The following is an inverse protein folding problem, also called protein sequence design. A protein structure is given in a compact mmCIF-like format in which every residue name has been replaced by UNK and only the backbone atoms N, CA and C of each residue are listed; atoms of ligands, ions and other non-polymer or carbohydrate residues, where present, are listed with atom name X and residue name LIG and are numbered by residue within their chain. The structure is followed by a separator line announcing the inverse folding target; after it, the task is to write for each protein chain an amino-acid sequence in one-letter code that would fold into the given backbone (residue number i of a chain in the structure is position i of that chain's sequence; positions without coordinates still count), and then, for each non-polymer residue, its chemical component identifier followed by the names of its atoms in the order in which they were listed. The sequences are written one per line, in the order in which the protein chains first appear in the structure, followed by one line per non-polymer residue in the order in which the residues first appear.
data_IF_695729646069
#
_entry.id   IF_695729646069
#
_cell.length_a   1.000
_cell.length_b   1.000
_cell.length_c   1.000
_cell.angle_alpha   90.00
_cell.angle_beta   90.00
_cell.angle_gamma   90.00
#
_symmetry.space_group_name_H-M   'P 1'
#
loop_
_entity.id
_entity.type
_entity.pdbx_description
1 polymer ?
#
# COMPACT_ATOMS: atom_id res chain seq x y z
N UNK A 1 -30.97 -51.37 -3.32
CA UNK A 1 -29.90 -51.28 -4.61
C UNK A 1 -29.08 -49.85 -3.95
N UNK A 2 -28.20 -49.82 -3.73
CA UNK A 2 -26.74 -50.17 -4.16
C UNK A 2 -26.47 -49.42 -6.10
N UNK A 3 -25.76 -48.60 -5.79
CA UNK A 3 -24.60 -48.77 -5.93
C UNK A 3 -23.59 -47.30 -5.85
N UNK A 4 -22.73 -47.65 -5.12
CA UNK A 4 -21.52 -46.93 -4.80
C UNK A 4 -20.47 -46.97 -5.85
N UNK A 5 -20.30 -45.86 -6.39
CA UNK A 5 -18.62 -45.59 -7.18
C UNK A 5 -17.69 -44.87 -7.20
N UNK A 6 -16.57 -45.08 -6.54
CA UNK A 6 -15.26 -44.82 -5.99
C UNK A 6 -14.84 -44.55 -7.34
N UNK A 7 -14.07 -43.51 -7.63
CA UNK A 7 -13.06 -43.03 -8.74
C UNK A 7 -11.99 -42.86 -7.65
N UNK A 8 -10.91 -44.00 -8.09
CA UNK A 8 -9.35 -43.73 -7.82
C UNK A 8 -8.31 -43.11 -8.69
N UNK A 9 -8.20 -42.23 -8.21
CA UNK A 9 -7.32 -41.17 -8.92
C UNK A 9 -5.67 -41.74 -8.80
N UNK A 10 -5.12 -42.43 -10.11
CA UNK A 10 -4.29 -42.84 -9.84
C UNK A 10 -2.96 -42.20 -9.92
N UNK A 11 -2.05 -42.23 -9.06
CA UNK A 11 -0.75 -41.56 -8.77
C UNK A 11 -0.23 -41.80 -10.52
N UNK A 12 0.04 -40.93 -10.97
CA UNK A 12 1.66 -41.00 -12.05
C UNK A 12 2.49 -39.96 -11.61
N UNK A 13 3.56 -40.93 -10.94
CA UNK A 13 4.95 -41.08 -10.48
C UNK A 13 5.67 -40.48 -11.83
N UNK A 14 5.88 -38.96 -12.06
CA UNK A 14 6.99 -38.86 -12.99
C UNK A 14 8.43 -38.23 -12.69
N UNK A 15 9.30 -39.19 -13.44
CA UNK A 15 10.18 -39.12 -12.80
C UNK A 15 10.75 -37.49 -13.10
N UNK A 16 11.76 -36.86 -12.33
CA UNK A 16 12.14 -35.34 -12.00
C UNK A 16 13.40 -35.82 -13.22
N UNK A 17 13.41 -35.50 -14.93
CA UNK A 17 15.00 -36.19 -15.81
C UNK A 17 15.31 -34.21 -15.34
N UNK A 18 16.53 -34.18 -15.01
CA UNK A 18 17.29 -32.82 -15.00
C UNK A 18 17.32 -32.77 -16.81
N UNK A 19 16.98 -31.68 -17.30
CA UNK A 19 17.68 -31.27 -18.41
C UNK A 19 17.57 -30.09 -18.87
N UNK A 20 18.38 -28.53 -18.50
CA UNK A 20 18.55 -27.32 -19.48
C UNK A 20 17.41 -26.91 -20.14
N UNK A 21 17.61 -25.82 -19.91
CA UNK A 21 17.40 -24.44 -20.88
C UNK A 21 17.27 -23.21 -19.73
N UNK A 22 18.46 -23.07 -19.41
CA UNK A 22 18.71 -21.25 -18.61
C UNK A 22 19.41 -20.32 -19.50
N UNK A 23 18.80 -20.62 -21.21
CA UNK A 23 19.65 -19.71 -22.06
C UNK A 23 18.60 -18.95 -22.87
N UNK A 24 17.33 -18.67 -22.44
CA UNK A 24 16.31 -18.13 -23.39
C UNK A 24 15.58 -17.20 -22.66
N UNK A 25 16.28 -16.08 -21.57
CA UNK A 25 15.42 -15.48 -20.99
C UNK A 25 16.18 -13.69 -20.96
N UNK A 26 17.22 -14.11 -21.96
CA UNK A 26 17.80 -12.53 -22.13
C UNK A 26 17.71 -12.24 -23.40
N UNK A 27 17.21 -12.56 -24.47
CA UNK A 27 16.50 -11.70 -25.70
C UNK A 27 15.04 -11.06 -25.34
N UNK A 28 14.25 -10.95 -24.39
CA UNK A 28 12.82 -10.42 -24.42
C UNK A 28 12.92 -8.82 -23.96
N UNK A 29 13.73 -8.32 -23.39
CA UNK A 29 14.01 -6.79 -23.25
C UNK A 29 14.27 -5.98 -24.66
N UNK A 30 14.91 -6.65 -25.24
CA UNK A 30 15.52 -5.77 -26.83
C UNK A 30 14.45 -5.53 -27.85
N UNK A 31 13.59 -6.63 -27.63
CA UNK A 31 12.70 -6.44 -28.83
C UNK A 31 10.96 -6.47 -28.62
N UNK A 32 10.54 -5.77 -27.49
CA UNK A 32 9.16 -5.49 -26.82
C UNK A 32 8.97 -3.91 -26.35
N UNK A 33 10.76 -3.21 -26.23
CA UNK A 33 10.04 -1.81 -26.13
C UNK A 33 9.75 -0.97 -26.88
N UNK A 34 10.14 -1.46 -28.53
CA UNK A 34 9.71 -0.75 -29.86
C UNK A 34 8.34 -1.16 -30.67
N UNK A 35 7.71 -2.71 -30.21
CA UNK A 35 6.47 -3.19 -30.41
C UNK A 35 5.33 -2.22 -29.75
N UNK A 36 5.28 -1.76 -28.41
CA UNK A 36 4.03 -1.23 -27.60
C UNK A 36 4.13 0.21 -27.29
N UNK A 37 4.55 1.26 -28.22
CA UNK A 37 4.42 2.30 -28.94
C UNK A 37 3.36 2.85 -29.08
N UNK A 38 2.54 1.86 -29.07
CA UNK A 38 0.68 2.47 -29.26
C UNK A 38 -0.09 2.24 -28.46
N UNK A 39 0.28 2.94 -26.98
CA UNK A 39 -0.91 3.65 -26.35
C UNK A 39 -1.25 5.12 -26.31
N UNK A 40 -1.50 5.86 -27.51
CA UNK A 40 -1.88 7.40 -27.57
C UNK A 40 -3.25 7.40 -26.80
N UNK A 41 -2.81 7.87 -25.26
CA UNK A 41 -3.90 8.44 -25.19
C UNK A 41 -4.09 10.31 -25.83
N UNK A 42 -4.76 10.06 -26.38
CA UNK A 42 -5.24 11.61 -26.80
C UNK A 42 -6.40 11.60 -26.06
N UNK A 43 -5.97 12.47 -24.69
CA UNK A 43 -6.52 13.49 -23.96
C UNK A 43 -7.25 14.19 -24.76
N UNK A 44 -8.56 14.37 -24.93
CA UNK A 44 -9.55 15.56 -24.77
C UNK A 44 -9.15 16.22 -23.47
N UNK A 45 -8.81 17.08 -24.16
CA UNK A 45 -8.55 18.43 -22.67
C UNK A 45 -9.75 18.96 -22.89
N UNK A 46 -10.25 18.40 -22.01
CA UNK A 46 -12.09 19.31 -21.35
C UNK A 46 -11.29 20.56 -20.57
N UNK A 47 -11.61 21.46 -21.26
CA UNK A 47 -11.33 23.13 -20.56
C UNK A 47 -12.90 23.28 -19.19
N UNK A 48 -12.12 22.74 -18.57
CA UNK A 48 -12.10 22.65 -16.99
C UNK A 48 -11.53 23.80 -16.64
N UNK A 49 -11.58 25.67 -16.99
CA UNK A 49 -11.04 26.65 -16.16
C UNK A 49 -10.45 25.95 -14.82
N UNK A 50 -9.12 26.39 -14.93
CA UNK A 50 -8.13 25.93 -14.20
C UNK A 50 -8.65 26.02 -12.61
N UNK A 51 -9.41 25.67 -11.76
CA UNK A 51 -9.91 26.29 -10.53
C UNK A 51 -8.65 26.29 -9.63
N UNK A 52 -7.30 25.11 -9.73
CA UNK A 52 -6.40 25.44 -9.03
C UNK A 52 -5.88 26.87 -8.83
N UNK A 53 -5.54 27.98 -9.59
CA UNK A 53 -5.33 28.74 -9.92
C UNK A 53 -5.41 30.04 -9.32
N UNK A 54 -6.49 29.92 -8.26
CA UNK A 54 -7.18 30.80 -7.12
C UNK A 54 -6.27 31.08 -5.93
N UNK A 55 -5.75 30.03 -5.55
CA UNK A 55 -5.01 29.72 -4.28
C UNK A 55 -3.28 29.27 -4.31
N UNK A 56 -2.93 28.80 -5.71
CA UNK A 56 -2.18 28.37 -5.94
C UNK A 56 -0.57 29.45 -5.45
N UNK A 57 0.10 29.49 -4.05
CA UNK A 57 0.86 30.39 -3.47
C UNK A 57 2.32 29.65 -4.32
N UNK A 58 2.45 30.25 -5.63
CA UNK A 58 3.89 29.71 -6.56
C UNK A 58 4.75 29.25 -5.40
N UNK A 59 5.91 28.13 -5.49
CA UNK A 59 6.45 27.67 -4.71
C UNK A 59 7.86 28.84 -4.40
N UNK A 60 7.83 30.15 -5.06
CA UNK A 60 9.21 30.91 -4.79
C UNK A 60 9.39 30.60 -3.64
N UNK A 61 10.51 29.58 -3.64
CA UNK A 61 12.05 29.67 -2.42
C UNK A 61 11.23 29.33 -1.12
N UNK A 62 10.59 28.26 -0.76
CA UNK A 62 10.22 28.07 0.66
C UNK A 62 11.13 27.40 1.15
N UNK A 63 12.30 28.44 1.03
CA UNK A 63 13.34 27.53 2.53
C UNK A 63 12.37 27.21 3.32
N UNK A 64 12.18 26.04 3.40
CA UNK A 64 11.92 25.36 4.82
C UNK A 64 12.52 25.25 5.69
N UNK A 65 13.08 26.33 6.36
CA UNK A 65 13.99 26.21 7.65
C UNK A 65 12.96 25.61 8.69
N UNK A 66 13.61 24.43 9.15
CA UNK A 66 12.92 24.42 10.37
C UNK A 66 13.53 24.74 11.37
N UNK A 67 12.92 26.13 11.60
CA UNK A 67 13.30 26.61 12.83
C UNK A 67 13.06 25.06 14.02
N UNK A 68 13.50 24.64 14.59
CA UNK A 68 13.51 24.09 15.57
C UNK A 68 13.18 25.47 16.63
N UNK A 69 12.06 26.01 16.82
CA UNK A 69 11.48 26.45 17.28
C UNK A 69 11.44 26.16 18.84
N UNK A 70 12.86 26.38 19.52
CA UNK A 70 12.84 25.73 21.23
C UNK A 70 12.20 26.75 21.58
N UNK A 71 10.96 26.77 21.97
CA UNK A 71 10.13 27.80 22.60
C UNK A 71 10.70 28.38 23.77
N UNK A 72 10.65 29.29 24.14
CA UNK A 72 10.85 30.22 25.44
C UNK A 72 10.52 29.43 26.51
N UNK A 73 9.66 28.59 26.57
CA UNK A 73 9.08 27.52 28.08
C UNK A 73 10.40 26.14 28.07
N UNK A 74 11.06 26.00 26.73
CA UNK A 74 12.08 24.79 26.97
C UNK A 74 13.68 25.52 28.10
N UNK A 75 13.51 26.95 27.69
CA UNK A 75 14.43 28.22 28.01
C UNK A 75 14.08 27.86 29.31
N UNK A 76 13.19 28.23 29.96
CA UNK A 76 13.00 28.18 31.54
C UNK A 76 12.58 27.11 32.12
N UNK A 77 12.42 25.97 31.67
CA UNK A 77 12.83 24.39 31.81
C UNK A 77 14.49 24.49 32.24
N UNK A 78 15.46 24.44 30.77
CA UNK A 78 16.79 24.45 31.34
C UNK A 78 17.18 25.06 32.67
N UNK A 79 16.14 26.73 32.88
CA UNK A 79 16.86 27.29 34.00
C UNK A 79 16.36 27.05 35.30
N UNK A 80 15.64 26.26 35.17
CA UNK A 80 14.58 25.34 36.57
C UNK A 80 15.10 23.95 36.96
N UNK A 81 15.95 23.68 36.23
CA UNK A 81 16.49 22.51 36.48
C UNK A 81 17.43 21.87 37.04
N UNK A 82 17.38 21.67 38.67
CA UNK A 82 18.76 21.55 39.66
C UNK A 82 19.84 20.75 39.08
N UNK A 83 21.17 21.50 38.69
CA UNK A 83 22.14 20.88 38.65
C UNK A 83 22.30 19.69 38.98
N UNK A 84 23.42 19.42 37.95
CA UNK A 84 23.37 17.68 37.75
C UNK A 84 24.07 17.61 38.99
N UNK A 85 24.87 18.06 40.07
CA UNK A 85 25.26 17.67 41.03
C UNK A 85 24.68 17.52 42.23
N UNK A 86 22.95 18.07 42.32
CA UNK A 86 21.71 17.65 43.21
C UNK A 86 21.59 16.01 43.10
N UNK A 87 21.86 15.55 42.10
CA UNK A 87 21.34 14.00 41.97
C UNK A 87 22.80 13.27 41.34
N UNK A 88 23.56 13.56 41.52
CA UNK A 88 24.96 13.20 42.07
C UNK A 88 25.15 12.36 43.39
N UNK A 89 24.83 11.13 43.60
CA UNK A 89 24.71 10.20 44.67
C UNK A 89 23.22 9.23 44.77
N UNK A 90 22.47 9.30 44.22
CA UNK A 90 21.33 8.63 43.56
C UNK A 90 21.33 8.15 41.88
N UNK A 91 21.81 7.13 41.65
CA UNK A 91 21.76 6.76 40.46
C UNK A 91 20.22 7.15 39.14
N UNK A 92 19.29 7.71 39.94
CA UNK A 92 18.39 8.04 39.62
C UNK A 92 18.14 9.81 38.60
N UNK A 93 19.49 10.52 38.69
CA UNK A 93 20.03 11.50 38.41
C UNK A 93 19.32 11.90 36.62
N UNK A 94 19.97 10.95 36.11
CA UNK A 94 19.75 10.41 34.70
C UNK A 94 18.45 10.49 34.22
N UNK A 95 17.94 9.57 34.64
CA UNK A 95 16.48 8.94 34.89
C UNK A 95 15.55 10.59 34.83
N UNK A 96 16.12 11.14 35.97
CA UNK A 96 14.61 12.10 35.85
C UNK A 96 14.95 13.48 34.81
N UNK A 97 16.37 13.80 34.96
CA UNK A 97 16.46 14.46 33.32
C UNK A 97 16.00 14.14 31.83
N UNK A 98 15.91 12.80 31.85
CA UNK A 98 15.50 11.92 30.94
C UNK A 98 13.63 12.27 30.28
N UNK A 99 13.20 11.77 31.55
CA UNK A 99 11.80 12.01 31.67
C UNK A 99 11.54 13.57 31.76
N UNK A 100 11.92 14.27 32.35
CA UNK A 100 11.26 15.61 32.11
C UNK A 100 11.77 16.31 30.44
N UNK A 101 12.92 15.89 29.90
CA UNK A 101 12.74 16.17 28.15
C UNK A 101 12.43 15.61 27.45
N UNK A 102 11.72 14.15 28.31
CA UNK A 102 10.25 13.60 27.43
C UNK A 102 8.96 14.51 27.25
N UNK A 103 8.62 14.88 28.30
CA UNK A 103 7.43 15.37 28.78
C UNK A 103 7.71 16.29 27.81
N UNK A 104 8.72 17.09 27.78
CA UNK A 104 8.47 18.71 27.27
C UNK A 104 8.54 18.66 25.91
N UNK A 105 9.35 17.77 25.21
CA UNK A 105 9.62 17.51 23.69
C UNK A 105 8.07 17.26 23.32
N UNK A 106 7.38 16.42 24.22
CA UNK A 106 6.10 15.73 23.62
C UNK A 106 4.99 16.93 23.75
N UNK A 107 4.99 17.72 24.55
CA UNK A 107 4.23 18.87 25.02
C UNK A 107 4.43 19.88 24.11
N UNK A 108 5.47 20.36 23.40
CA UNK A 108 5.94 21.42 22.08
C UNK A 108 5.32 20.34 20.78
N UNK A 109 6.07 18.96 20.26
CA UNK A 109 5.63 18.90 19.52
C UNK A 109 3.67 18.52 19.49
N UNK A 110 3.18 17.61 20.37
CA UNK A 110 1.59 18.11 20.56
C UNK A 110 1.19 19.78 20.43
N UNK A 111 1.28 20.61 21.09
CA UNK A 111 1.12 21.73 20.95
C UNK A 111 1.30 22.57 19.44
N UNK A 112 2.50 22.14 18.69
CA UNK A 112 2.59 22.67 17.36
C UNK A 112 1.92 21.77 16.70
N UNK A 113 1.56 20.80 16.51
CA UNK A 113 0.98 19.63 16.22
C UNK A 113 -0.91 20.12 15.76
N UNK A 114 -1.14 20.85 17.02
CA UNK A 114 -2.90 21.21 17.32
C UNK A 114 -2.90 22.39 16.87
N UNK A 115 -1.93 23.10 16.92
CA UNK A 115 -2.14 24.86 16.55
C UNK A 115 -1.73 24.54 14.42
N UNK A 116 -1.36 23.55 13.80
CA UNK A 116 -1.03 23.42 12.70
C UNK A 116 -2.49 22.54 12.27
N UNK A 117 -3.19 21.59 12.84
CA UNK A 117 -4.53 20.95 12.69
C UNK A 117 -5.70 21.80 13.17
N UNK A 118 -5.69 22.87 14.04
CA UNK A 118 -6.85 23.62 14.06
C UNK A 118 -6.36 24.57 12.52
N UNK A 119 -5.16 25.53 12.27
CA UNK A 119 -4.74 25.72 10.88
C UNK A 119 -5.62 25.68 9.77
N UNK A 120 -5.38 24.18 9.74
CA UNK A 120 -5.25 23.15 8.23
C UNK A 120 -6.77 23.18 7.98
N UNK A 121 -7.10 22.04 9.11
CA UNK A 121 -8.56 21.29 9.06
C UNK A 121 -9.67 22.09 10.14
N UNK A 122 -9.31 23.03 10.90
CA UNK A 122 -10.36 23.95 11.50
C UNK A 122 -10.99 22.70 12.87
N UNK A 123 -10.09 21.45 13.26
CA UNK A 123 -10.19 20.28 13.91
C UNK A 123 -9.20 20.31 15.36
N UNK A 124 -9.93 20.31 16.73
CA UNK A 124 -9.04 20.12 17.58
C UNK A 124 -8.40 18.81 17.52
N UNK A 125 -7.05 18.19 17.46
CA UNK A 125 -6.98 16.94 17.69
C UNK A 125 -6.89 16.52 19.10
N UNK A 126 -7.34 17.28 20.07
CA UNK A 126 -7.90 16.60 21.11
C UNK A 126 -9.11 16.13 21.41
N UNK A 127 -9.97 16.38 20.41
CA UNK A 127 -11.04 15.61 20.43
C UNK A 127 -11.17 14.45 19.33
N UNK A 128 -10.16 13.70 19.11
CA UNK A 128 -9.69 12.60 18.38
C UNK A 128 -9.12 11.33 18.97
N UNK A 129 -9.39 10.31 19.24
CA UNK A 129 -8.46 9.03 19.73
C UNK A 129 -7.35 8.98 19.08
N UNK A 130 -7.08 8.83 18.01
CA UNK A 130 -5.62 9.15 17.13
C UNK A 130 -5.60 10.11 16.07
N UNK A 131 -4.80 10.16 15.27
CA UNK A 131 -4.31 10.63 14.05
C UNK A 131 -5.10 10.30 12.87
N UNK A 132 -5.50 8.93 12.88
CA UNK A 132 -6.19 8.14 11.86
C UNK A 132 -7.75 8.90 11.87
N UNK A 133 -8.48 9.13 13.06
CA UNK A 133 -10.03 9.75 13.27
C UNK A 133 -10.03 11.27 13.15
N UNK A 134 -8.83 11.84 13.45
CA UNK A 134 -8.04 13.16 13.02
C UNK A 134 -8.36 13.49 11.27
N UNK A 135 -7.93 12.55 10.72
CA UNK A 135 -7.31 12.92 9.19
C UNK A 135 -8.69 12.29 8.61
N UNK A 136 -9.33 10.76 8.88
CA UNK A 136 -11.16 10.82 8.45
C UNK A 136 -11.58 11.98 8.35
N UNK A 137 -11.81 12.63 9.85
CA UNK A 137 -12.68 13.29 9.74
C UNK A 137 -12.38 14.83 9.03
N UNK A 138 -10.99 15.13 9.03
CA UNK A 138 -10.78 15.84 7.96
C UNK A 138 -11.31 16.13 6.65
N UNK A 139 -10.72 14.61 6.24
CA UNK A 139 -11.02 13.97 4.83
C UNK A 139 -12.52 14.32 4.53
N UNK A 140 -13.09 13.90 5.20
CA UNK A 140 -14.55 14.02 5.43
C UNK A 140 -15.46 15.47 5.14
N UNK A 141 -15.00 16.48 6.20
CA UNK A 141 -15.09 17.04 6.07
C UNK A 141 -14.56 18.33 5.03
N UNK A 142 -13.84 17.72 4.43
CA UNK A 142 -13.00 18.54 3.40
C UNK A 142 -13.91 18.55 1.60
N UNK A 143 -14.11 17.58 1.56
CA UNK A 143 -15.22 16.62 0.72
C UNK A 143 -16.32 16.95 0.77
N UNK A 144 -17.17 17.17 1.58
CA UNK A 144 -18.11 17.70 2.29
C UNK A 144 -19.09 16.52 1.50
N UNK A 145 -18.90 15.06 1.80
CA UNK A 145 -19.64 13.85 1.67
C UNK A 145 -20.08 13.49 2.68
N UNK A 146 -21.23 12.52 2.51
CA UNK A 146 -21.92 11.56 3.93
C UNK A 146 -21.80 10.50 3.50
N UNK A 147 -20.83 9.62 3.56
CA UNK A 147 -20.86 7.86 3.49
C UNK A 147 -22.23 7.38 4.00
N UNK A 148 -22.42 6.84 3.54
CA UNK A 148 -23.79 5.60 3.93
C UNK A 148 -22.68 4.20 4.84
N UNK A 149 -23.75 4.20 5.96
CA UNK A 149 -23.30 3.07 6.67
C UNK A 149 -24.14 1.74 6.13
N UNK A 150 -22.99 0.97 5.86
CA UNK A 150 -23.59 0.05 5.64
C UNK A 150 -24.44 -1.34 7.07
N UNK A 151 -25.24 -1.24 6.59
CA UNK A 151 -26.63 -1.74 7.82
C UNK A 151 -26.76 -3.56 7.88
N UNK A 152 -26.33 -4.08 6.19
CA UNK A 152 -26.49 -5.47 5.89
C UNK A 152 -25.05 -6.38 6.20
N UNK A 153 -25.17 -7.06 7.74
CA UNK A 153 -24.18 -7.40 7.96
C UNK A 153 -23.85 -9.12 6.89
N UNK A 154 -24.15 -9.03 6.13
CA UNK A 154 -23.61 -10.03 4.38
C UNK A 154 -23.11 -9.02 3.70
N UNK A 155 -23.43 -7.92 2.92
CA UNK A 155 -22.58 -7.33 2.73
C UNK A 155 -21.10 -6.72 3.40
N UNK A 156 -21.21 -6.57 4.77
CA UNK A 156 -20.19 -5.97 5.44
C UNK A 156 -18.92 -7.13 5.23
N UNK A 157 -19.60 -8.32 5.59
CA UNK A 157 -18.65 -9.43 5.57
C UNK A 157 -18.22 -10.00 4.34
N UNK A 158 -18.83 -9.85 2.79
CA UNK A 158 -18.48 -9.91 1.96
C UNK A 158 -17.07 -8.67 1.43
N UNK A 159 -17.60 -7.27 1.97
CA UNK A 159 -16.77 -6.51 1.93
C UNK A 159 -15.38 -6.82 2.92
N UNK A 160 -15.63 -7.12 3.87
CA UNK A 160 -14.31 -7.11 4.79
C UNK A 160 -13.59 -8.45 4.24
N UNK A 161 -13.95 -9.78 4.00
CA UNK A 161 -13.42 -10.78 3.64
C UNK A 161 -12.73 -10.04 1.87
N UNK A 162 -12.70 -8.96 1.45
CA UNK A 162 -12.45 -8.40 -0.04
C UNK A 162 -11.21 -7.68 0.54
N UNK A 163 -11.02 -7.13 1.42
CA UNK A 163 -10.13 -6.02 1.89
C UNK A 163 -8.89 -6.85 1.49
N UNK A 164 -7.69 -6.21 1.04
CA UNK A 164 -5.99 -7.33 0.96
C UNK A 164 -5.22 -5.46 1.22
N UNK A 165 -4.12 -5.86 1.59
CA UNK A 165 -3.27 -4.77 1.68
C UNK A 165 -2.53 -4.80 0.59
N UNK A 166 -1.39 -3.73 0.70
CA UNK A 166 -0.28 -3.55 -0.40
C UNK A 166 0.29 -4.70 -0.76
N UNK A 167 0.40 -4.98 -2.21
CA UNK A 167 0.97 -6.25 -2.45
C UNK A 167 2.88 -6.03 -2.08
N UNK A 168 2.84 -7.03 -1.92
CA UNK A 168 4.60 -6.90 -1.77
C UNK A 168 5.21 -8.22 -2.46
N UNK A 169 5.69 -8.16 -3.32
CA UNK A 169 6.48 -9.27 -4.40
C UNK A 169 8.00 -9.42 -4.73
N UNK A 170 8.43 -10.45 -4.01
CA UNK A 170 9.80 -10.65 -4.10
C UNK A 170 9.87 -11.61 -5.78
N UNK A 171 10.03 -11.42 -7.03
CA UNK A 171 10.21 -12.62 -8.24
C UNK A 171 11.46 -13.09 -8.46
N UNK A 172 12.57 -12.34 -7.85
CA UNK A 172 13.82 -12.63 -8.20
C UNK A 172 14.49 -12.78 -6.80
N UNK A 173 15.17 -13.62 -6.08
CA UNK A 173 15.52 -13.55 -5.07
C UNK A 173 17.04 -13.10 -4.86
N UNK A 174 17.39 -13.02 -5.80
CA UNK A 174 18.95 -12.20 -5.72
C UNK A 174 18.84 -11.57 -6.88
N UNK A 175 19.85 -10.36 -7.15
CA UNK A 175 19.97 -9.89 -8.16
C UNK A 175 21.26 -8.68 -7.66
N UNK A 176 22.64 -9.06 -8.41
CA UNK A 176 23.71 -7.81 -8.36
C UNK A 176 23.67 -6.88 -9.41
N UNK A 177 23.93 -5.96 -9.38
CA UNK A 177 24.32 -4.80 -10.35
C UNK A 177 25.61 -4.91 -10.94
N UNK A 178 25.61 -4.93 -11.98
CA UNK A 178 27.08 -4.98 -13.28
C UNK A 178 27.05 -3.74 -13.87
N UNK A 179 27.46 -3.05 -12.91
CA UNK A 179 27.76 -1.31 -14.41
C UNK A 179 29.30 -0.53 -14.20
N UNK A 180 29.56 0.21 -14.85
CA UNK A 180 30.94 0.91 -14.92
C UNK A 180 31.04 1.86 -14.04
N UNK A 181 29.94 2.08 -13.26
CA UNK A 181 30.01 2.91 -11.84
C UNK A 181 30.01 2.40 -10.35
N UNK A 182 30.31 1.01 -10.68
CA UNK A 182 30.63 0.24 -9.68
C UNK A 182 32.05 0.21 -9.11
N UNK A 183 32.73 0.42 -8.51
CA UNK A 183 34.32 -0.32 -8.03
C UNK A 183 34.55 -1.95 -8.48
N UNK A 184 33.63 -2.81 -8.39
CA UNK A 184 33.73 -4.16 -8.58
C UNK A 184 33.31 -4.52 -10.08
N UNK A 185 32.75 -3.61 -10.79
CA UNK A 185 32.72 -3.68 -12.22
C UNK A 185 33.44 -4.63 -12.71
N UNK A 186 32.40 -5.78 -13.72
CA UNK A 186 33.51 -6.82 -14.40
C UNK A 186 33.15 -6.68 -15.89
N UNK A 187 34.17 -6.13 -16.53
CA UNK A 187 33.78 -5.98 -18.30
C UNK A 187 33.55 -7.31 -19.04
N UNK A 188 34.11 -8.66 -18.18
CA UNK A 188 33.97 -9.66 -19.08
C UNK A 188 31.85 -10.25 -18.78
N UNK A 189 31.32 -9.81 -17.89
CA UNK A 189 30.13 -10.21 -17.57
C UNK A 189 29.30 -8.67 -18.22
N UNK A 190 27.82 -9.29 -18.34
CA UNK A 190 26.68 -7.99 -18.85
C UNK A 190 26.64 -7.04 -18.39
N UNK A 191 26.45 -5.68 -18.68
CA UNK A 191 25.78 -4.56 -17.64
C UNK A 191 24.65 -4.63 -17.30
N UNK A 192 24.91 -4.31 -16.21
CA UNK A 192 22.90 -4.69 -15.17
C UNK A 192 22.78 -3.62 -14.45
N UNK A 193 22.01 -2.74 -14.73
CA UNK A 193 21.33 -2.05 -13.71
C UNK A 193 20.46 -2.66 -13.00
N UNK A 194 20.16 -2.20 -11.33
CA UNK A 194 18.92 -2.09 -10.87
C UNK A 194 18.60 -0.55 -10.66
N UNK A 195 16.98 -0.22 -10.78
CA UNK A 195 16.08 1.17 -11.11
C UNK A 195 15.26 0.72 -9.39
N UNK A 196 15.35 1.77 -9.21
CA UNK A 196 14.32 1.82 -7.81
C UNK A 196 13.21 2.91 -8.17
N UNK A 197 12.20 2.26 -8.40
CA UNK A 197 10.97 3.46 -8.59
C UNK A 197 9.70 3.81 -7.04
N UNK A 198 9.60 4.58 -6.80
CA UNK A 198 8.54 5.11 -6.17
C UNK A 198 7.34 5.86 -6.75
N UNK A 199 6.12 5.52 -6.54
CA UNK A 199 4.57 6.83 -6.61
C UNK A 199 4.56 7.19 -5.57
N UNK A 200 4.52 8.71 -5.55
CA UNK A 200 4.43 9.53 -4.44
C UNK A 200 2.86 9.44 -4.04
N UNK A 201 2.67 9.12 -2.94
CA UNK A 201 1.23 9.19 -2.11
C UNK A 201 0.76 8.49 -3.65
N UNK A 202 0.54 7.13 -3.30
CA UNK A 202 -0.51 6.42 -4.16
C UNK A 202 -1.61 6.43 -3.94
N UNK A 203 -1.84 6.01 -2.51
CA UNK A 203 -3.36 5.73 -1.72
C UNK A 203 -3.94 6.94 -2.46
N UNK A 204 -3.28 8.03 -2.10
CA UNK A 204 -4.23 9.59 -2.28
C UNK A 204 -4.20 9.93 -3.67
N UNK A 205 -3.37 9.21 -4.35
CA UNK A 205 -3.49 9.49 -5.72
C UNK A 205 -4.46 8.73 -6.72
N UNK A 206 -4.81 7.32 -5.97
CA UNK A 206 -5.74 6.56 -6.48
C UNK A 206 -7.34 7.20 -6.07
N UNK A 207 -7.03 7.71 -4.63
CA UNK A 207 -8.55 8.15 -4.05
C UNK A 207 -9.02 9.27 -4.80
N UNK A 208 -8.24 10.12 -5.60
CA UNK A 208 -8.64 11.54 -6.29
C UNK A 208 -8.70 11.39 -7.90
N UNK A 209 -8.29 10.06 -8.69
CA UNK A 209 -8.22 9.81 -9.93
C UNK A 209 -9.58 9.12 -10.30
N UNK A 210 -10.07 8.27 -9.22
CA UNK A 210 -10.87 7.28 -9.53
C UNK A 210 -12.30 7.33 -8.44
N UNK A 211 -13.45 7.27 -9.00
CA UNK A 211 -14.69 7.00 -8.45
C UNK A 211 -14.68 5.64 -7.41
N UNK A 212 -15.21 6.06 -5.90
CA UNK A 212 -14.56 5.36 -5.02
C UNK A 212 -16.49 5.51 -4.37
N UNK A 213 -17.13 4.10 -4.15
CA UNK A 213 -18.04 3.56 -3.62
C UNK A 213 -18.11 4.81 -2.72
N UNK A 214 -19.43 5.63 -2.51
CA UNK A 214 -20.02 6.44 -1.39
C UNK A 214 -21.23 6.21 -0.77
N UNK A 215 -22.44 5.48 -1.64
CA UNK A 215 -23.78 5.20 -0.76
C UNK A 215 -24.65 4.21 -1.92
N UNK A 216 -25.79 3.72 -1.79
CA UNK A 216 -26.66 2.86 -2.66
C UNK A 216 -26.62 1.64 -2.49
N UNK A 217 -25.53 1.22 -1.20
CA UNK A 217 -25.57 -0.45 -1.82
C UNK A 217 -26.49 -0.97 -1.77
N UNK A 218 -26.71 -1.59 -2.79
CA UNK A 218 -28.19 -3.20 -2.92
C UNK A 218 -27.05 -4.61 -3.34
N UNK A 219 -27.68 -5.27 -3.00
CA UNK A 219 -27.43 -6.92 -3.44
C UNK A 219 -28.17 -6.70 -4.75
N UNK A 220 -27.34 -7.15 -5.99
CA UNK A 220 -28.50 -7.00 -7.43
C UNK A 220 -29.35 -8.87 -7.16
N UNK A 221 -30.38 -8.82 -8.07
CA UNK A 221 -31.36 -9.68 -7.64
C UNK A 221 -30.71 -10.89 -8.17
N UNK A 222 -31.67 -11.84 -8.34
CA UNK A 222 -31.15 -13.04 -9.09
C UNK A 222 -31.19 -12.87 -10.82
N UNK A 223 -32.05 -12.11 -11.63
CA UNK A 223 -32.39 -11.86 -12.53
C UNK A 223 -31.08 -10.71 -13.41
N UNK A 224 -31.33 -9.40 -12.26
CA UNK A 224 -29.80 -9.15 -12.56
C UNK A 224 -28.52 -9.54 -12.89
N UNK A 225 -28.39 -10.23 -11.84
CA UNK A 225 -27.07 -11.09 -12.07
C UNK A 225 -27.25 -12.07 -13.32
N UNK A 226 -28.03 -12.54 -14.18
CA UNK A 226 -28.05 -13.55 -14.87
C UNK A 226 -28.22 -12.79 -15.84
N UNK A 227 -28.59 -11.23 -16.56
CA UNK A 227 -28.21 -10.73 -17.07
C UNK A 227 -26.80 -9.90 -17.22
N UNK A 228 -26.32 -9.93 -16.22
CA UNK A 228 -24.80 -8.84 -15.75
C UNK A 228 -23.79 -9.25 -16.97
N UNK A 229 -23.50 -7.76 -17.48
CA UNK A 229 -22.60 -8.30 -18.85
C UNK A 229 -21.04 -7.17 -17.95
N UNK A 230 -20.22 -8.03 -17.52
CA UNK A 230 -19.25 -7.40 -17.16
C UNK A 230 -18.36 -6.37 -18.11
N UNK A 231 -18.41 -6.76 -19.20
CA UNK A 231 -17.58 -6.36 -20.18
C UNK A 231 -18.00 -5.15 -20.81
N UNK A 232 -19.24 -4.59 -20.40
CA UNK A 232 -20.30 -3.53 -20.69
C UNK A 232 -19.96 -2.45 -19.76
N UNK A 233 -19.74 -2.33 -18.74
CA UNK A 233 -19.43 -1.72 -17.16
C UNK A 233 -18.11 -1.16 -18.05
N UNK A 234 -18.72 0.37 -17.50
CA UNK A 234 -17.40 1.22 -18.09
C UNK A 234 -16.96 1.52 -16.78
N UNK A 235 -15.59 1.84 -16.88
CA UNK A 235 -14.90 2.39 -15.37
C UNK A 235 -14.87 3.55 -14.97
N UNK A 236 -15.74 4.79 -15.73
CA UNK A 236 -15.92 5.97 -15.57
C UNK A 236 -17.51 5.85 -15.29
N UNK A 237 -18.17 4.88 -14.74
CA UNK A 237 -19.40 4.59 -14.19
C UNK A 237 -19.52 5.35 -12.93
N UNK A 238 -20.82 6.13 -12.58
CA UNK A 238 -20.96 6.19 -11.36
C UNK A 238 -21.90 5.11 -10.67
N UNK A 239 -22.11 3.95 -11.10
CA UNK A 239 -22.22 2.72 -10.56
C UNK A 239 -21.22 2.55 -10.46
N UNK A 240 -20.77 1.34 -9.57
CA UNK A 240 -19.42 0.86 -8.77
C UNK A 240 -20.43 -1.09 -8.87
N UNK A 241 -19.52 -2.38 -9.01
CA UNK A 241 -19.92 -3.21 -8.68
C UNK A 241 -18.57 -4.21 -8.21
N UNK A 242 -19.12 -4.35 -7.14
CA UNK A 242 -18.39 -5.32 -6.56
C UNK A 242 -18.68 -7.24 -6.47
N UNK A 243 -17.49 -7.55 -7.55
CA UNK A 243 -17.89 -8.90 -7.54
C UNK A 243 -17.38 -10.43 -6.84
N UNK A 244 -18.21 -11.06 -6.37
CA UNK A 244 -17.67 -12.55 -6.19
C UNK A 244 -18.06 -13.28 -6.92
N UNK A 245 -17.06 -13.89 -7.49
CA UNK A 245 -16.67 -14.98 -8.32
C UNK A 245 -15.84 -15.96 -8.28
N UNK A 246 -16.42 -17.46 -9.10
CA UNK A 246 -15.29 -18.08 -9.80
C UNK A 246 -14.12 -17.98 -10.26
N UNK A 247 -13.44 -17.69 -10.79
CA UNK A 247 -12.19 -17.35 -11.51
C UNK A 247 -11.55 -18.72 -12.39
N UNK A 248 -11.78 -19.01 -13.09
CA UNK A 248 -10.61 -20.07 -14.01
C UNK A 248 -9.46 -18.88 -14.81
N UNK A 249 -8.48 -19.53 -14.13
CA UNK A 249 -6.81 -19.02 -14.79
C UNK A 249 -6.02 -20.01 -15.68
N UNK A 250 -6.49 -19.59 -17.16
CA UNK A 250 -5.40 -20.42 -18.25
C UNK A 250 -4.31 -20.97 -18.14
N UNK A 251 -3.86 -22.55 -18.02
CA UNK A 251 -1.97 -22.58 -18.02
C UNK A 251 -1.18 -21.83 -18.33
N UNK A 252 -1.61 -21.39 -19.63
CA UNK A 252 -0.49 -20.47 -20.78
C UNK A 252 -0.46 -19.25 -20.23
N UNK A 253 -0.64 -18.79 -19.36
CA UNK A 253 -0.48 -17.54 -18.50
C UNK A 253 -0.05 -17.39 -16.94
N UNK A 254 1.04 -18.94 -16.91
CA UNK A 254 1.31 -19.08 -15.41
C UNK A 254 2.62 -18.18 -15.58
N UNK A 255 3.33 -18.94 -16.87
CA UNK A 255 4.53 -18.60 -16.98
C UNK A 255 5.01 -16.97 -16.94
N UNK A 256 3.90 -16.56 -17.90
CA UNK A 256 3.78 -14.61 -18.25
C UNK A 256 3.64 -14.33 -16.42
N UNK A 257 2.66 -14.49 -16.10
CA UNK A 257 2.15 -13.89 -14.84
C UNK A 257 3.43 -14.16 -13.71
N UNK A 258 4.11 -15.20 -13.91
CA UNK A 258 5.03 -15.42 -12.63
C UNK A 258 5.49 -14.29 -11.47
N UNK A 259 6.12 -13.46 -12.36
CA UNK A 259 6.12 -12.33 -11.71
C UNK A 259 5.48 -11.13 -11.17
N UNK A 260 3.95 -11.49 -11.78
CA UNK A 260 2.97 -10.41 -11.09
C UNK A 260 1.44 -11.50 -10.96
N UNK A 261 1.41 -12.40 -10.03
CA UNK A 261 0.17 -13.33 -10.23
C UNK A 261 -1.06 -12.19 -9.82
N UNK A 262 -2.09 -12.29 -10.89
CA UNK A 262 -3.75 -11.60 -10.68
C UNK A 262 -4.61 -12.35 -9.54
N UNK A 263 -5.23 -11.81 -9.09
CA UNK A 263 -6.19 -12.27 -8.02
C UNK A 263 -6.26 -12.87 -7.12
N UNK A 264 -4.84 -12.21 -5.86
CA UNK A 264 -4.46 -12.77 -5.05
C UNK A 264 -5.61 -13.35 -3.86
N UNK A 265 -5.80 -14.36 -3.76
CA UNK A 265 -6.64 -15.21 -2.26
C UNK A 265 -6.50 -15.21 -1.35
N UNK A 266 -7.29 -14.84 -0.07
CA UNK A 266 -6.49 -15.06 1.35
C UNK A 266 -6.63 -17.02 1.68
N UNK A 267 -5.80 -17.07 2.29
CA UNK A 267 -6.08 -18.95 2.32
C UNK A 267 -4.64 -19.03 3.47
N UNK A 268 -5.10 -20.28 4.37
CA UNK A 268 -5.03 -20.57 5.73
C UNK A 268 -3.84 -21.76 5.01
N UNK A 269 -3.00 -21.24 5.11
CA UNK A 269 -1.85 -22.26 4.86
C UNK A 269 -1.81 -23.72 5.82
N UNK A 270 -1.75 -24.81 5.12
CA UNK A 270 -1.91 -26.08 5.78
C UNK A 270 -0.83 -26.94 5.94
N UNK A 271 -0.34 -27.39 6.93
CA UNK A 271 1.35 -27.45 7.13
C UNK A 271 1.72 -28.93 5.29
N UNK A 272 0.89 -29.49 4.83
CA UNK A 272 1.14 -29.80 3.60
C UNK A 272 1.22 -29.13 2.75
N UNK A 273 0.81 -27.71 2.75
CA UNK A 273 1.35 -26.85 1.39
C UNK A 273 3.02 -26.31 1.88
N UNK A 274 3.32 -26.11 2.64
CA UNK A 274 4.69 -25.77 3.91
C UNK A 274 5.69 -26.57 2.97
N UNK A 275 6.83 -25.97 2.08
CA UNK A 275 8.10 -26.37 1.55
C UNK A 275 9.04 -27.59 2.55
N UNK A 276 9.33 -28.75 2.20
CA UNK A 276 9.75 -29.58 2.98
C UNK A 276 10.71 -29.09 3.91
N UNK A 277 11.98 -27.79 3.50
CA UNK A 277 12.80 -27.78 4.09
C UNK A 277 11.93 -26.95 6.06
N UNK A 278 10.85 -26.14 5.58
CA UNK A 278 9.88 -25.13 6.64
C UNK A 278 9.50 -26.13 7.68
N UNK A 279 9.20 -27.42 7.15
CA UNK A 279 7.92 -28.09 8.26
C UNK A 279 9.13 -28.95 8.88
N UNK A 280 10.46 -28.58 9.16
CA UNK A 280 11.30 -29.46 10.12
C UNK A 280 11.27 -28.49 11.22
N UNK A 281 10.85 -26.82 11.23
CA UNK A 281 10.96 -25.88 12.07
C UNK A 281 9.73 -25.79 12.48
N UNK A 282 8.77 -26.42 12.77
CA UNK A 282 7.03 -26.07 12.85
C UNK A 282 7.45 -27.67 13.54
N UNK A 283 7.73 -27.37 14.81
CA UNK A 283 7.05 -28.69 16.07
C UNK A 283 5.72 -28.93 16.45
N UNK A 284 5.64 -30.01 16.40
CA UNK A 284 4.36 -30.63 16.49
C UNK A 284 3.85 -30.47 18.15
#
# INVERSE_FOLDING_TARGET
MSLSNSVKHKKSKKQRSKSKSETDVDSIVDDEFERNSVLSFKHQRIEKEKIWNQSSIHPEKVKVKYDVVISNDLKKVKDNIPPLSVYIGSGFAVDVKSFHTDVVLLAEVFENFRALSMNYFELDPVNFYATPSLTWSAGIKTINVTLELLTDIDMYLMLESGIRGGMCLVSKRFSKANNKYLENFDEMSPSKYIISLYVNNLYGTTMAFYNLPESEFIFLDQNEIQEFDLMSVRSDSNVGYILEVDLYYPPEFHSEHNSFPMAPHHETITFNMLPLIKRKFVKN
#
